data_IF_059171455462
#
_entry.id   IF_059171455462
#
_cell.length_a   1.000
_cell.length_b   1.000
_cell.length_c   1.000
_cell.angle_alpha   90.00
_cell.angle_beta   90.00
_cell.angle_gamma   90.00
#
_symmetry.space_group_name_H-M   'P 1'
#
loop_
_entity.id
_entity.type
_entity.pdbx_description
1 polymer ?
#
# COMPACT_ATOMS: atom_id res chain seq x y z
N UNK A 1 14.72 -12.12 3.04
CA UNK A 1 13.58 -12.01 2.45
C UNK A 1 13.52 -13.17 1.38
N UNK A 2 12.16 -13.81 1.57
CA UNK A 2 12.03 -14.83 1.09
C UNK A 2 10.46 -15.14 0.73
N UNK A 3 9.88 -14.76 -0.52
CA UNK A 3 8.49 -15.55 -0.25
C UNK A 3 7.58 -15.63 0.02
N UNK A 4 6.27 -15.33 0.49
CA UNK A 4 5.25 -16.33 1.48
C UNK A 4 4.15 -15.25 1.16
N UNK A 5 3.15 -16.46 0.88
CA UNK A 5 1.34 -16.64 0.08
C UNK A 5 1.19 -15.30 1.13
N UNK A 6 0.87 -13.72 0.68
CA UNK A 6 0.22 -12.99 1.59
C UNK A 6 -1.32 -13.29 2.80
N UNK A 7 -0.27 -12.90 3.91
CA UNK A 7 -1.38 -12.83 5.11
C UNK A 7 -2.15 -11.92 5.55
N UNK A 8 -3.25 -11.60 5.69
CA UNK A 8 -4.16 -10.98 6.10
C UNK A 8 -4.62 -10.86 7.49
N UNK A 9 -4.58 -10.17 8.43
CA UNK A 9 -5.07 -9.59 9.22
C UNK A 9 -6.49 -9.52 9.39
N UNK A 10 -7.12 -10.29 10.49
CA UNK A 10 -8.64 -10.13 10.95
C UNK A 10 -8.66 -7.98 11.67
N UNK A 11 -9.63 -7.83 10.70
CA UNK A 11 -10.33 -6.47 10.34
C UNK A 11 -11.27 -6.51 11.89
N UNK A 12 -11.03 -6.06 13.08
CA UNK A 12 -11.77 -6.23 14.29
C UNK A 12 -12.28 -4.84 14.12
N UNK A 13 -13.54 -4.85 15.08
CA UNK A 13 -14.65 -3.18 14.91
C UNK A 13 -13.82 -1.95 15.17
N UNK A 14 -12.61 -1.96 16.48
CA UNK A 14 -12.12 -0.58 16.37
C UNK A 14 -10.77 -0.37 15.38
N UNK A 15 -10.37 -1.59 14.47
CA UNK A 15 -9.48 -0.92 13.29
C UNK A 15 -10.99 -1.05 12.21
N UNK A 16 -11.83 -1.82 11.81
CA UNK A 16 -12.84 -1.11 10.89
C UNK A 16 -13.29 0.54 11.36
N UNK A 17 -13.25 0.68 12.53
CA UNK A 17 -13.83 2.25 12.68
C UNK A 17 -13.07 3.36 12.38
N UNK A 18 -11.50 2.70 13.01
CA UNK A 18 -10.32 3.46 12.33
C UNK A 18 -9.88 4.17 10.61
N UNK A 19 -10.10 2.58 10.01
CA UNK A 19 -10.45 2.56 8.28
C UNK A 19 -11.22 3.56 8.20
N UNK A 20 -12.59 3.35 8.51
CA UNK A 20 -13.63 3.66 8.17
C UNK A 20 -13.68 5.98 8.47
N UNK A 21 -13.07 6.00 9.51
CA UNK A 21 -12.62 7.25 9.80
C UNK A 21 -11.92 8.14 9.42
N UNK A 22 -10.86 6.99 8.56
CA UNK A 22 -9.68 7.58 7.45
C UNK A 22 -10.16 7.90 6.88
N UNK A 23 -11.04 6.85 5.69
CA UNK A 23 -11.15 6.96 4.33
C UNK A 23 -12.42 8.44 4.77
N UNK A 24 -13.28 8.47 5.35
CA UNK A 24 -13.86 9.48 5.44
C UNK A 24 -13.30 10.93 5.15
N UNK A 25 -12.39 11.07 6.16
CA UNK A 25 -11.50 12.13 6.31
C UNK A 25 -10.52 12.15 4.73
N UNK A 26 -9.77 11.59 4.49
CA UNK A 26 -8.94 11.47 3.13
C UNK A 26 -10.04 12.09 1.78
N UNK A 27 -10.62 11.48 1.68
CA UNK A 27 -12.11 11.73 0.48
C UNK A 27 -12.56 13.17 1.01
N UNK A 28 -12.73 13.54 2.34
CA UNK A 28 -13.32 14.89 2.56
C UNK A 28 -12.21 16.17 1.78
N UNK A 29 -10.86 15.41 2.17
CA UNK A 29 -9.89 16.77 1.78
C UNK A 29 -9.63 16.96 0.05
N UNK A 30 -10.31 15.87 -0.41
CA UNK A 30 -10.63 15.56 -1.91
C UNK A 30 -8.57 16.34 -2.62
N UNK A 31 -8.01 15.71 -2.57
CA UNK A 31 -6.87 15.88 -3.10
C UNK A 31 -6.55 15.20 -4.13
N UNK A 32 -5.83 15.47 -4.98
CA UNK A 32 -5.65 14.95 -6.56
C UNK A 32 -4.63 13.99 -6.14
N UNK A 33 -5.03 12.78 -7.18
CA UNK A 33 -3.80 11.24 -7.30
C UNK A 33 -2.53 11.83 -7.30
N UNK A 34 -1.84 11.28 -6.09
CA UNK A 34 -0.59 11.63 -5.98
C UNK A 34 0.11 10.59 -7.03
N UNK A 35 1.45 10.28 -6.22
CA UNK A 35 2.64 9.08 -6.50
C UNK A 35 2.68 7.40 -6.22
N UNK A 36 2.61 6.97 -6.14
CA UNK A 36 2.82 5.39 -5.74
C UNK A 36 3.52 5.44 -4.69
N UNK A 37 4.68 5.50 -4.72
CA UNK A 37 5.52 5.86 -3.12
C UNK A 37 5.98 7.53 -3.17
N UNK A 38 6.70 7.52 -2.30
CA UNK A 38 7.52 8.97 -2.05
C UNK A 38 8.19 9.38 -2.94
N UNK A 39 8.90 8.71 -3.33
CA UNK A 39 10.27 8.53 -4.44
C UNK A 39 10.52 7.32 -5.33
N UNK A 40 10.86 8.31 -6.53
CA UNK A 40 10.98 7.43 -7.52
C UNK A 40 12.40 7.23 -7.29
N UNK A 41 13.13 5.81 -7.45
CA UNK A 41 14.13 5.49 -7.16
C UNK A 41 15.19 5.22 -8.96
N UNK A 42 14.26 4.93 -9.89
CA UNK A 42 14.95 4.03 -10.84
C UNK A 42 13.26 4.37 -11.90
N UNK A 43 14.07 4.72 -13.19
CA UNK A 43 12.87 4.90 -14.53
C UNK A 43 13.40 4.34 -15.64
N UNK A 44 12.90 3.07 -16.13
CA UNK A 44 13.07 3.22 -17.90
C UNK A 44 12.11 2.89 -18.80
N UNK A 45 12.18 2.20 -19.44
CA UNK A 45 11.31 1.62 -20.52
C UNK A 45 10.30 0.35 -20.11
N UNK A 46 10.75 0.11 -19.46
CA UNK A 46 10.83 -1.31 -18.70
C UNK A 46 10.27 -1.37 -17.23
N UNK A 47 10.76 -0.14 -16.45
CA UNK A 47 10.22 -0.38 -15.09
C UNK A 47 10.17 1.17 -14.54
N UNK A 48 9.12 1.33 -13.34
CA UNK A 48 9.42 2.31 -12.55
C UNK A 48 9.80 1.55 -10.90
N UNK A 49 10.92 2.13 -10.21
CA UNK A 49 10.82 1.82 -9.04
C UNK A 49 10.93 2.64 -7.92
N UNK A 50 10.27 2.85 -7.16
CA UNK A 50 9.40 3.55 -6.22
C UNK A 50 9.85 2.75 -4.89
N UNK A 51 10.46 4.18 -3.85
CA UNK A 51 10.49 3.71 -2.24
C UNK A 51 9.51 4.38 -1.66
N UNK A 52 8.85 3.55 -0.64
CA UNK A 52 7.48 4.09 0.51
C UNK A 52 8.07 3.59 1.66
N UNK A 53 7.98 5.05 2.41
CA UNK A 53 8.34 4.56 3.98
C UNK A 53 7.03 5.43 4.80
N UNK A 54 6.68 4.40 6.06
CA UNK A 54 5.50 4.83 6.69
C UNK A 54 5.88 4.67 7.63
N UNK A 55 6.04 5.51 8.59
CA UNK A 55 5.91 5.38 10.33
C UNK A 55 4.89 5.22 10.75
N UNK A 56 4.46 4.38 12.06
CA UNK A 56 3.55 4.05 12.59
C UNK A 56 2.19 5.25 12.03
N UNK A 57 0.97 4.79 11.63
CA UNK A 57 0.21 6.15 11.51
C UNK A 57 0.39 7.11 10.64
N UNK A 58 1.29 6.89 9.55
CA UNK A 58 1.19 7.39 8.47
C UNK A 58 0.95 6.75 6.96
N UNK A 59 0.45 7.66 6.19
CA UNK A 59 -0.04 7.35 4.79
C UNK A 59 0.54 7.86 3.87
N UNK A 60 0.56 6.65 2.37
CA UNK A 60 0.77 7.37 1.59
C UNK A 60 -0.04 8.55 0.73
N UNK A 61 0.29 9.00 -0.70
CA UNK A 61 -1.31 10.00 -1.07
C UNK A 61 -1.64 8.50 -2.02
N UNK A 62 -3.13 9.13 -2.12
CA UNK A 62 -4.10 8.55 -3.40
C UNK A 62 -3.21 8.00 -4.45
N UNK A 63 -2.69 6.99 -4.85
CA UNK A 63 -2.98 6.49 -6.04
C UNK A 63 -3.29 5.36 -6.78
N UNK A 64 -3.41 5.29 -8.04
CA UNK A 64 -3.75 4.49 -8.84
C UNK A 64 -2.44 3.55 -9.31
N UNK A 65 -2.65 2.08 -9.25
CA UNK A 65 -1.85 0.94 -9.87
C UNK A 65 -2.09 0.65 -11.29
N UNK A 66 -1.68 1.73 -12.32
CA UNK A 66 -1.52 1.52 -13.65
C UNK A 66 -1.20 0.09 -14.36
N UNK A 67 -0.38 -0.62 -13.56
CA UNK A 67 1.23 -1.31 -14.24
C UNK A 67 1.03 -2.52 -13.08
N UNK A 68 1.11 -3.64 -13.56
CA UNK A 68 1.20 -5.24 -12.47
C UNK A 68 2.55 -4.45 -12.08
N UNK A 69 3.06 -4.79 -10.50
CA UNK A 69 4.05 -4.22 -10.00
C UNK A 69 4.38 -5.86 -8.61
N UNK A 70 5.46 -5.47 -8.06
CA UNK A 70 6.05 -6.34 -6.94
C UNK A 70 6.12 -5.67 -6.14
N UNK A 71 5.90 -5.43 -5.08
CA UNK A 71 6.16 -5.41 -3.62
C UNK A 71 7.68 -5.95 -3.34
N UNK A 72 8.37 -5.05 -2.39
CA UNK A 72 9.89 -5.96 -2.24
C UNK A 72 9.43 -5.00 -0.73
N UNK A 73 8.87 -5.55 0.46
CA UNK A 73 8.47 -5.22 2.08
C UNK A 73 9.74 -5.65 2.38
N UNK A 74 10.83 -4.72 3.04
CA UNK A 74 11.62 -4.34 3.59
C UNK A 74 11.30 -5.09 5.34
N UNK A 75 10.61 -4.21 5.46
CA UNK A 75 10.09 -4.08 6.94
C UNK A 75 8.77 -3.73 7.49
N UNK A 76 8.12 -3.69 8.37
CA UNK A 76 6.89 -3.63 8.97
C UNK A 76 5.82 -4.23 9.80
N UNK A 77 4.96 -4.51 10.22
CA UNK A 77 4.06 -5.47 10.40
C UNK A 77 3.19 -5.36 10.21
N UNK A 78 2.04 -4.41 10.04
CA UNK A 78 0.71 -4.52 9.56
C UNK A 78 0.34 -3.07 8.27
N UNK A 79 0.44 -2.89 7.14
CA UNK A 79 -0.10 -2.31 6.19
C UNK A 79 -1.49 -2.73 5.80
N UNK A 80 -2.21 -1.37 5.90
CA UNK A 80 -3.83 -1.23 5.57
C UNK A 80 -3.79 -1.12 3.45
N UNK A 81 -4.28 -1.10 2.60
CA UNK A 81 -4.62 -0.79 1.24
C UNK A 81 -6.47 -0.07 1.64
N UNK A 82 -6.17 0.59 1.60
CA UNK A 82 -8.01 1.71 1.74
C UNK A 82 -8.22 2.39 0.42
N UNK A 83 -9.12 1.99 -0.17
CA UNK A 83 -9.91 2.00 -1.66
C UNK A 83 -10.68 3.52 -0.87
N UNK A 84 -10.90 4.16 -1.77
CA UNK A 84 -12.07 5.43 -1.78
C UNK A 84 -13.53 4.43 -1.75
N UNK A 85 -14.60 5.03 -1.22
CA UNK A 85 -15.92 4.44 -1.15
C UNK A 85 -16.63 4.07 -2.39
N UNK A 86 -16.51 3.36 -2.78
CA UNK A 86 -17.83 2.63 -4.09
C UNK A 86 -16.78 2.39 -4.96
N UNK A 87 -15.32 1.74 -4.29
CA UNK A 87 -14.26 1.44 -5.30
C UNK A 87 -14.80 -0.64 -5.33
N UNK A 88 -13.67 -1.54 -5.88
CA UNK A 88 -14.46 -2.45 -6.24
C UNK A 88 -13.91 -3.28 -5.35
N UNK A 89 -13.31 -2.92 -3.51
CA UNK A 89 -13.18 -3.74 -2.38
C UNK A 89 -13.44 -2.19 -1.48
N UNK A 90 -13.42 -2.44 -0.44
CA UNK A 90 -13.32 -1.77 0.75
C UNK A 90 -11.69 -1.37 1.25
N UNK A 91 -11.11 -2.59 1.91
CA UNK A 91 -10.29 -2.42 2.29
C UNK A 91 -9.50 -3.45 3.31
N UNK A 92 -7.89 -4.10 3.05
CA UNK A 92 -7.69 -5.22 3.71
C UNK A 92 -6.53 -4.68 4.63
N UNK A 93 -6.03 -5.81 5.71
CA UNK A 93 -4.68 -4.91 6.30
C UNK A 93 -3.78 -6.46 5.94
N UNK A 94 -2.81 -6.33 5.21
CA UNK A 94 -1.23 -7.30 5.22
C UNK A 94 -0.65 -7.45 6.33
N UNK A 95 -0.44 -8.57 6.73
CA UNK A 95 0.76 -8.88 7.70
C UNK A 95 2.01 -9.17 7.05
N UNK A 96 3.40 -8.12 7.66
CA UNK A 96 4.52 -8.49 6.99
C UNK A 96 5.34 -9.52 8.07
N UNK A 97 5.49 -10.43 7.17
CA UNK A 97 6.21 -11.33 8.36
C UNK A 97 7.34 -10.91 8.40
N UNK A 98 8.15 -11.04 9.80
CA UNK A 98 9.48 -11.18 9.89
C UNK A 98 10.58 -11.45 9.26
N UNK A 99 11.09 -10.25 8.17
CA UNK A 99 12.61 -10.85 7.55
C UNK A 99 12.10 -9.86 6.39
N UNK A 100 10.71 -9.42 6.00
CA UNK A 100 9.97 -8.78 4.91
C UNK A 100 9.39 -9.99 4.37
N UNK A 101 8.88 -9.59 2.95
CA UNK A 101 8.04 -10.60 1.73
C UNK A 101 7.90 -9.92 0.42
N UNK A 102 7.99 -10.40 -0.72
CA UNK A 102 7.77 -9.97 -1.97
C UNK A 102 6.47 -10.42 -2.39
N UNK A 103 6.10 -9.42 -2.81
CA UNK A 103 4.30 -9.93 -3.28
C UNK A 103 4.37 -9.25 -4.54
N UNK A 104 3.44 -10.39 -5.55
CA UNK A 104 3.15 -9.87 -7.05
C UNK A 104 1.80 -9.52 -6.94
N UNK A 105 1.38 -8.28 -7.24
CA UNK A 105 0.56 -7.60 -7.37
C UNK A 105 -0.36 -7.00 -8.32
N UNK A 106 -1.18 -7.72 -9.02
CA UNK A 106 -1.78 -7.07 -10.42
C UNK A 106 -2.15 -5.99 -10.07
N UNK A 107 -2.55 -4.72 -11.39
CA UNK A 107 -3.03 -3.27 -11.73
C UNK A 107 -4.28 -3.47 -11.34
N UNK A 108 -5.08 -1.90 -10.80
CA UNK A 108 -6.46 -1.95 -11.44
C UNK A 108 -6.55 -1.03 -9.91
N UNK A 109 -6.09 -1.07 -8.63
CA UNK A 109 -6.37 -0.96 -7.53
C UNK A 109 -6.03 0.86 -7.36
N UNK A 110 -7.36 1.64 -6.81
CA UNK A 110 -6.89 2.99 -6.66
C UNK A 110 -6.81 2.84 -5.13
N UNK A 111 -6.18 3.58 -4.34
CA UNK A 111 -6.14 3.49 -2.72
C UNK A 111 -4.95 4.06 -2.20
N UNK A 112 -5.09 4.04 -0.81
CA UNK A 112 -4.40 4.78 0.47
C UNK A 112 -3.20 3.37 0.86
N UNK A 113 -2.18 3.46 0.61
CA UNK A 113 -0.90 2.42 1.40
C UNK A 113 -1.48 3.27 3.26
N UNK A 114 -1.79 2.67 3.94
CA UNK A 114 -1.71 3.00 5.55
C UNK A 114 -1.15 2.05 6.58
N UNK A 115 -0.05 2.80 7.54
CA UNK A 115 0.74 1.92 8.08
C UNK A 115 -0.34 1.80 9.35
N UNK A 116 -1.17 0.86 9.96
CA UNK A 116 -1.97 0.69 10.99
C UNK A 116 -0.89 0.14 11.89
N UNK A 117 -0.09 -0.53 11.20
CA UNK A 117 0.82 -1.30 12.42
C UNK A 117 1.42 -0.50 13.48
N UNK A 118 2.99 -1.23 14.09
CA UNK A 118 3.71 -0.67 14.90
C UNK A 118 4.92 -0.17 14.78
N UNK A 119 5.50 -0.95 13.85
CA UNK A 119 6.56 -0.55 13.46
C UNK A 119 6.74 -0.10 11.93
N UNK A 120 7.69 0.66 11.27
CA UNK A 120 8.18 1.41 10.71
C UNK A 120 7.34 0.57 9.47
N UNK A 121 6.84 0.66 8.29
CA UNK A 121 6.78 0.01 7.16
C UNK A 121 7.78 0.57 5.81
N UNK A 122 8.23 -0.01 5.44
CA UNK A 122 9.00 0.65 4.14
C UNK A 122 9.48 -0.75 3.01
N UNK A 123 9.30 -0.38 1.98
CA UNK A 123 9.19 -1.28 0.74
C UNK A 123 9.58 -0.41 -0.31
N UNK A 124 10.22 -1.45 -1.25
CA UNK A 124 10.27 -0.80 -2.67
C UNK A 124 9.43 -1.22 -3.38
N UNK A 125 8.70 -0.88 -4.31
CA UNK A 125 7.68 -1.17 -5.47
C UNK A 125 8.01 -0.99 -7.00
N UNK A 126 8.25 -2.16 -7.59
CA UNK A 126 9.03 -2.03 -9.32
C UNK A 126 7.48 -2.24 -9.92
N UNK A 127 7.34 -1.11 -10.45
CA UNK A 127 6.31 -1.09 -11.67
C UNK A 127 6.46 -1.54 -13.19
N UNK A 128 5.83 -2.63 -13.72
CA UNK A 128 6.11 -3.23 -14.76
C UNK A 128 5.38 -2.22 -16.23
N UNK A 129 5.90 -1.56 -16.66
CA UNK A 129 5.85 -1.11 -18.06
C UNK A 129 5.13 -1.89 -19.27
N UNK A 130 4.06 -1.40 -19.76
CA UNK A 130 2.87 -2.11 -20.59
C UNK A 130 2.32 -3.60 -20.22
N UNK A 131 2.27 -3.76 -18.71
CA UNK A 131 1.64 -4.69 -18.14
C UNK A 131 0.28 -4.32 -18.66
#
# INVERSE_FOLDING_TARGET
MEYSEPEYAEITPELKERLEKFRAEREAENKPVGGVGDRVLFEDDKVKIWELKLEPGEWSDLHTHEHDYYLIIMKGDLVAGVMPSGGPMDFFVGKVPKGGNTVPVPKGNTEWAFNVGSETYHEYLVELKGS
#
